data_IF_541952634814
#
_entry.id   IF_541952634814
#
_cell.length_a   1.000
_cell.length_b   1.000
_cell.length_c   1.000
_cell.angle_alpha   90.00
_cell.angle_beta   90.00
_cell.angle_gamma   90.00
#
_symmetry.space_group_name_H-M   'P 1'
#
loop_
_entity.id
_entity.type
_entity.pdbx_description
1 polymer ?
#
# COMPACT_ATOMS: atom_id res chain seq x y z
N UNK A 1 30.84 102.46 -0.13
CA UNK A 1 32.01 101.21 -1.03
C UNK A 1 32.94 102.15 -1.41
N UNK A 2 34.56 101.57 -1.30
CA UNK A 2 35.69 102.55 -2.20
C UNK A 2 35.55 101.31 -3.23
N UNK A 3 35.65 102.09 -4.86
CA UNK A 3 35.75 101.64 -5.87
C UNK A 3 36.68 100.12 -6.29
N UNK A 4 37.22 99.90 -5.32
CA UNK A 4 38.46 98.50 -4.97
C UNK A 4 37.40 97.51 -4.40
N UNK A 5 36.45 97.70 -4.21
CA UNK A 5 35.67 97.18 -3.39
C UNK A 5 34.51 96.13 -4.49
N UNK A 6 34.23 97.70 -5.28
CA UNK A 6 33.32 97.05 -6.95
C UNK A 6 34.10 96.22 -7.41
N UNK A 7 35.59 96.77 -8.01
CA UNK A 7 36.38 96.01 -8.81
C UNK A 7 36.60 94.47 -8.37
N UNK A 8 36.88 94.27 -7.18
CA UNK A 8 37.06 92.85 -6.52
C UNK A 8 35.60 92.24 -6.84
N UNK A 9 34.75 92.46 -6.46
CA UNK A 9 33.48 91.75 -6.46
C UNK A 9 33.19 91.50 -7.76
N UNK A 10 33.44 92.81 -9.05
CA UNK A 10 32.94 92.03 -10.41
C UNK A 10 34.05 91.07 -11.14
N UNK A 11 35.31 90.82 -10.54
CA UNK A 11 36.61 89.66 -10.41
C UNK A 11 36.24 88.72 -10.44
N UNK A 12 35.37 88.39 -8.76
CA UNK A 12 34.85 87.03 -8.50
C UNK A 12 33.34 86.72 -8.92
N UNK A 13 33.26 87.65 -9.24
CA UNK A 13 31.49 87.20 -10.13
C UNK A 13 31.75 86.73 -11.39
N UNK A 14 32.49 87.38 -12.41
CA UNK A 14 33.32 86.69 -13.67
C UNK A 14 34.00 85.60 -13.34
N UNK A 15 34.87 85.48 -12.56
CA UNK A 15 35.66 84.09 -12.39
C UNK A 15 34.23 83.03 -11.70
N UNK A 16 33.41 83.29 -10.84
CA UNK A 16 32.16 82.02 -11.25
C UNK A 16 31.43 81.75 -12.28
N UNK A 17 31.22 83.00 -13.18
CA UNK A 17 30.39 83.18 -14.38
C UNK A 17 31.38 81.84 -15.42
N UNK A 18 32.91 82.20 -14.97
CA UNK A 18 33.55 81.80 -16.40
C UNK A 18 33.68 80.06 -15.70
N UNK A 19 33.69 79.71 -14.60
CA UNK A 19 33.60 78.55 -13.59
C UNK A 19 32.41 77.77 -13.95
N UNK A 20 30.92 78.36 -13.86
CA UNK A 20 29.79 77.92 -14.41
C UNK A 20 29.61 77.38 -15.73
N UNK A 21 30.43 78.00 -16.64
CA UNK A 21 30.44 78.09 -18.36
C UNK A 21 30.93 76.94 -18.18
N UNK A 22 32.34 76.67 -17.96
CA UNK A 22 33.00 75.55 -18.09
C UNK A 22 32.34 74.28 -17.62
N UNK A 23 31.63 74.24 -16.42
CA UNK A 23 31.11 73.07 -15.69
C UNK A 23 29.90 72.88 -16.71
N UNK A 24 29.08 73.46 -17.26
CA UNK A 24 27.65 73.55 -18.39
C UNK A 24 28.48 72.91 -19.26
N UNK A 25 30.02 73.21 -20.21
CA UNK A 25 30.12 73.40 -21.25
C UNK A 25 30.64 71.56 -21.48
N UNK A 26 31.85 71.34 -20.12
CA UNK A 26 31.59 70.15 -19.97
C UNK A 26 30.70 68.61 -20.09
N UNK A 27 29.44 69.16 -18.72
CA UNK A 27 28.80 68.65 -18.72
C UNK A 27 27.39 68.11 -19.66
N UNK A 28 27.83 69.20 -20.94
CA UNK A 28 26.98 68.96 -22.47
C UNK A 28 27.82 68.12 -23.40
N UNK A 29 29.45 68.47 -23.25
CA UNK A 29 30.08 68.29 -24.50
C UNK A 29 31.18 67.71 -24.04
N UNK A 30 31.13 66.64 -22.78
CA UNK A 30 32.26 65.98 -22.35
C UNK A 30 31.41 64.60 -22.78
N UNK A 31 32.84 63.60 -22.27
CA UNK A 31 32.66 62.08 -22.86
C UNK A 31 32.11 61.62 -22.23
N UNK A 32 31.83 60.43 -22.87
CA UNK A 32 30.89 59.13 -22.09
C UNK A 32 31.75 58.46 -20.29
N UNK A 33 33.15 58.86 -20.29
CA UNK A 33 33.66 58.59 -19.45
C UNK A 33 33.81 59.38 -17.77
N UNK A 34 33.60 60.52 -18.62
CA UNK A 34 33.92 62.06 -18.09
C UNK A 34 32.47 62.08 -16.76
N UNK A 35 32.96 63.10 -15.79
CA UNK A 35 32.56 63.38 -14.66
C UNK A 35 32.37 65.19 -14.69
N UNK A 36 31.31 65.75 -14.20
CA UNK A 36 31.37 67.33 -13.83
C UNK A 36 31.67 67.14 -12.82
N UNK A 37 32.80 67.89 -11.54
CA UNK A 37 32.37 68.24 -10.69
C UNK A 37 31.59 69.81 -9.97
N UNK A 38 30.81 69.53 -9.39
CA UNK A 38 29.57 70.65 -9.01
C UNK A 38 30.10 70.66 -7.32
N UNK A 39 29.14 71.76 -6.78
CA UNK A 39 28.88 72.32 -5.47
C UNK A 39 28.09 71.02 -5.10
N UNK A 40 27.63 70.48 -5.74
CA UNK A 40 26.88 69.48 -4.80
C UNK A 40 27.60 67.59 -5.11
N UNK A 41 28.55 67.59 -5.57
CA UNK A 41 29.23 67.06 -6.13
C UNK A 41 29.58 66.46 -7.59
N UNK A 42 30.21 64.95 -7.66
CA UNK A 42 30.24 64.52 -9.29
C UNK A 42 28.93 64.36 -9.83
N UNK A 43 28.68 64.97 -11.28
CA UNK A 43 27.35 64.23 -11.67
C UNK A 43 28.19 64.26 -13.08
N UNK A 44 28.01 63.05 -13.79
CA UNK A 44 27.99 62.44 -15.00
C UNK A 44 27.64 63.41 -16.71
N UNK A 45 28.33 63.12 -16.96
CA UNK A 45 28.06 64.06 -18.36
C UNK A 45 27.04 63.58 -19.44
N UNK A 46 25.94 64.22 -19.95
CA UNK A 46 24.98 63.38 -20.69
C UNK A 46 25.82 62.04 -21.87
N UNK A 47 26.52 62.57 -22.20
CA UNK A 47 27.30 61.34 -22.99
C UNK A 47 27.58 59.86 -21.65
N UNK A 48 28.00 60.32 -20.81
CA UNK A 48 27.95 59.10 -19.97
C UNK A 48 27.11 59.03 -19.51
N UNK A 49 25.51 59.64 -19.40
CA UNK A 49 24.49 58.88 -19.20
C UNK A 49 23.52 57.95 -19.79
N UNK A 50 24.00 58.59 -21.51
CA UNK A 50 23.58 58.15 -22.22
C UNK A 50 24.23 56.70 -22.95
N UNK A 51 25.82 56.68 -22.49
CA UNK A 51 26.53 55.17 -22.37
C UNK A 51 26.10 54.57 -21.34
N UNK A 52 26.01 54.43 -20.00
CA UNK A 52 25.52 54.21 -19.23
C UNK A 52 23.96 53.66 -19.42
N UNK A 53 23.22 54.27 -20.04
CA UNK A 53 22.07 53.60 -20.23
C UNK A 53 21.81 52.66 -21.44
N UNK A 54 22.41 53.18 -22.54
CA UNK A 54 22.72 52.19 -23.45
C UNK A 54 23.50 50.81 -22.91
N UNK A 55 24.47 50.86 -22.50
CA UNK A 55 25.33 49.32 -21.96
C UNK A 55 23.84 48.37 -20.73
N UNK A 56 23.49 49.57 -19.76
CA UNK A 56 22.06 48.82 -19.26
C UNK A 56 20.95 48.26 -19.87
N UNK A 57 20.79 48.62 -20.97
CA UNK A 57 19.75 48.25 -22.36
C UNK A 57 20.20 47.00 -22.94
N UNK A 58 21.77 47.23 -23.07
CA UNK A 58 21.86 45.89 -24.00
C UNK A 58 21.92 44.85 -22.60
N UNK A 59 22.42 45.04 -21.76
CA UNK A 59 22.74 43.92 -20.50
C UNK A 59 21.41 43.30 -20.65
N UNK A 60 19.92 44.16 -20.50
CA UNK A 60 19.03 43.47 -20.13
C UNK A 60 18.14 42.88 -21.67
N UNK A 61 18.69 43.28 -22.54
CA UNK A 61 18.57 42.28 -23.97
C UNK A 61 18.95 41.37 -24.27
N UNK A 62 19.88 41.32 -23.43
CA UNK A 62 20.98 39.67 -23.78
C UNK A 62 20.48 38.55 -22.61
N UNK A 63 20.25 39.68 -21.26
CA UNK A 63 19.45 38.66 -20.06
C UNK A 63 18.24 37.81 -20.70
N UNK A 64 17.19 39.21 -21.49
CA UNK A 64 15.90 39.02 -21.57
C UNK A 64 15.90 37.71 -23.35
N UNK A 65 17.03 37.67 -23.80
CA UNK A 65 17.39 36.64 -24.98
C UNK A 65 17.64 35.32 -24.34
N UNK A 66 18.19 35.21 -23.61
CA UNK A 66 18.63 34.56 -22.74
C UNK A 66 17.41 33.38 -22.39
N UNK A 67 16.79 34.32 -20.84
CA UNK A 67 15.61 33.51 -20.37
C UNK A 67 14.29 33.42 -21.86
N UNK A 68 14.13 34.19 -22.82
CA UNK A 68 13.32 33.34 -23.64
C UNK A 68 13.78 32.25 -24.38
N UNK A 69 15.41 31.74 -24.63
CA UNK A 69 15.80 30.48 -25.16
C UNK A 69 15.87 29.65 -23.99
N UNK A 70 16.02 29.60 -22.91
CA UNK A 70 15.54 28.74 -21.91
C UNK A 70 13.94 28.20 -21.65
N UNK A 71 12.98 29.31 -21.85
CA UNK A 71 11.75 29.35 -21.78
C UNK A 71 11.22 28.20 -22.95
N UNK A 72 11.77 28.19 -24.17
CA UNK A 72 11.86 27.83 -25.51
C UNK A 72 11.96 26.05 -24.87
N UNK A 73 13.28 26.33 -24.47
CA UNK A 73 13.78 24.43 -23.76
C UNK A 73 12.83 23.83 -22.88
N UNK A 74 12.23 24.43 -21.47
CA UNK A 74 11.51 23.91 -21.09
C UNK A 74 10.10 23.61 -21.53
N UNK A 75 9.50 24.70 -22.35
CA UNK A 75 8.28 24.40 -23.04
C UNK A 75 8.74 23.07 -24.02
N UNK A 76 9.65 22.48 -24.60
CA UNK A 76 9.70 21.46 -25.36
C UNK A 76 9.65 20.26 -24.14
N UNK A 77 10.47 20.44 -23.19
CA UNK A 77 10.90 19.23 -22.43
C UNK A 77 9.16 19.03 -21.47
N UNK A 78 8.32 19.76 -20.99
CA UNK A 78 7.64 19.78 -20.43
C UNK A 78 6.19 18.79 -21.32
N UNK A 79 6.16 19.45 -23.21
CA UNK A 79 5.36 18.73 -24.00
C UNK A 79 6.15 17.02 -24.50
N UNK A 80 7.13 16.81 -24.16
CA UNK A 80 7.88 16.02 -24.51
C UNK A 80 6.98 14.56 -23.06
N UNK A 81 7.03 15.20 -21.73
CA UNK A 81 6.86 14.44 -20.59
C UNK A 81 5.51 14.22 -20.48
N UNK A 82 4.66 15.45 -21.49
CA UNK A 82 3.25 15.01 -21.34
C UNK A 82 2.85 13.85 -22.51
N UNK A 83 3.61 13.97 -23.76
CA UNK A 83 3.17 12.98 -24.29
C UNK A 83 3.67 11.40 -24.29
N UNK A 84 4.62 11.09 -23.32
CA UNK A 84 5.29 10.04 -22.37
C UNK A 84 4.55 10.03 -21.76
N UNK A 85 4.00 10.52 -20.65
CA UNK A 85 2.48 10.32 -19.89
C UNK A 85 1.93 9.66 -20.28
N UNK A 86 1.41 10.26 -21.23
CA UNK A 86 0.04 9.55 -22.04
C UNK A 86 0.11 8.60 -22.66
N UNK A 87 1.63 8.23 -23.13
CA UNK A 87 1.68 6.78 -23.30
C UNK A 87 1.86 5.70 -22.69
N UNK A 88 2.52 5.90 -21.47
CA UNK A 88 2.40 4.99 -20.16
C UNK A 88 0.61 4.59 -20.22
N UNK A 89 -0.11 5.96 -20.15
CA UNK A 89 -1.93 5.38 -19.40
C UNK A 89 -2.12 4.42 -20.84
N UNK A 90 -1.66 4.46 -21.88
CA UNK A 90 -2.34 3.69 -22.97
C UNK A 90 -1.63 2.52 -22.68
N UNK A 91 -0.42 1.89 -22.84
CA UNK A 91 0.06 0.98 -22.65
C UNK A 91 -0.56 0.60 -21.57
N UNK A 92 -0.64 0.70 -20.42
CA UNK A 92 -1.30 0.70 -19.14
C UNK A 92 -2.81 -0.20 -19.52
N UNK A 93 -3.55 1.16 -20.51
CA UNK A 93 -4.77 0.03 -20.26
C UNK A 93 -5.07 -1.06 -21.51
N UNK A 94 -4.29 -0.77 -22.37
CA UNK A 94 -3.92 -1.74 -23.60
C UNK A 94 -3.19 -3.07 -23.10
N UNK A 95 -2.44 -3.03 -22.68
CA UNK A 95 -1.98 -4.78 -22.19
C UNK A 95 -2.00 -5.16 -20.52
N UNK A 96 -1.89 -4.41 -19.64
CA UNK A 96 -2.19 -4.82 -18.81
C UNK A 96 -4.09 -5.04 -17.88
N UNK A 97 -4.63 -3.96 -18.42
CA UNK A 97 -5.83 -4.13 -17.69
C UNK A 97 -7.10 -5.19 -17.81
N UNK A 98 -6.99 -5.88 -19.24
CA UNK A 98 -7.52 -6.93 -19.41
C UNK A 98 -7.17 -7.77 -18.34
N UNK A 99 -5.80 -8.45 -18.19
CA UNK A 99 -5.32 -9.28 -17.79
C UNK A 99 -5.52 -9.21 -15.86
N UNK A 100 -5.44 -7.69 -15.51
CA UNK A 100 -6.05 -7.76 -14.44
C UNK A 100 -7.52 -8.17 -13.69
N UNK A 101 -8.47 -8.03 -14.98
CA UNK A 101 -10.03 -8.24 -15.07
C UNK A 101 -9.79 -9.44 -14.92
N UNK A 102 -9.39 -10.13 -15.93
CA UNK A 102 -9.37 -11.72 -16.10
C UNK A 102 -8.90 -12.27 -15.02
N UNK A 103 -7.87 -11.94 -13.97
CA UNK A 103 -6.98 -12.41 -13.05
C UNK A 103 -8.44 -12.69 -11.63
N UNK A 104 -9.01 -11.21 -12.13
CA UNK A 104 -9.96 -10.87 -11.02
C UNK A 104 -11.32 -11.98 -10.66
N UNK A 105 -11.51 -11.71 -11.90
CA UNK A 105 -12.83 -12.50 -12.29
C UNK A 105 -12.42 -14.27 -11.89
N UNK A 106 -11.60 -14.82 -12.40
CA UNK A 106 -10.66 -15.88 -11.86
C UNK A 106 -10.47 -15.91 -11.08
N UNK A 107 -9.89 -15.62 -9.72
CA UNK A 107 -9.82 -16.00 -8.16
C UNK A 107 -11.28 -15.55 -7.96
N UNK A 108 -11.92 -14.65 -8.04
CA UNK A 108 -13.64 -15.22 -7.47
C UNK A 108 -14.40 -16.05 -7.94
N UNK A 109 -14.31 -16.79 -8.66
CA UNK A 109 -14.70 -18.42 -9.33
C UNK A 109 -14.21 -19.48 -8.21
N UNK A 110 -12.88 -19.38 -8.58
CA UNK A 110 -12.10 -20.34 -7.30
C UNK A 110 -12.51 -20.12 -5.65
N UNK A 111 -12.66 -18.82 -5.74
CA UNK A 111 -12.86 -18.55 -3.87
C UNK A 111 -14.53 -18.95 -3.74
N UNK A 112 -15.15 -18.99 -4.81
CA UNK A 112 -16.71 -19.32 -4.84
C UNK A 112 -17.22 -20.42 -4.30
N UNK A 113 -16.11 -21.55 -5.50
CA UNK A 113 -16.33 -22.86 -5.57
C UNK A 113 -15.89 -23.43 -4.47
N UNK A 114 -14.51 -23.13 -3.73
CA UNK A 114 -14.44 -23.14 -2.52
C UNK A 114 -14.70 -23.21 -1.41
N UNK A 115 -15.30 -21.75 -0.83
CA UNK A 115 -16.35 -22.13 -0.14
C UNK A 115 -17.72 -22.79 -0.43
N UNK A 116 -18.35 -23.28 -1.22
CA UNK A 116 -19.36 -23.89 -1.87
C UNK A 116 -18.91 -25.78 -0.84
N UNK A 117 -17.41 -25.52 -1.27
CA UNK A 117 -16.80 -27.30 -1.21
C UNK A 117 -16.99 -27.26 0.49
N UNK A 118 -16.34 -26.43 1.04
CA UNK A 118 -16.20 -26.04 2.82
C UNK A 118 -17.71 -26.25 3.09
N UNK A 119 -18.82 -25.31 2.55
CA UNK A 119 -20.30 -25.51 3.00
C UNK A 119 -20.34 -26.96 2.94
N UNK A 120 -20.61 -27.75 1.81
CA UNK A 120 -20.80 -29.36 1.55
C UNK A 120 -20.43 -30.50 2.30
N UNK A 121 -19.17 -29.87 2.66
CA UNK A 121 -18.17 -31.07 3.95
C UNK A 121 -18.35 -30.41 5.33
N UNK A 122 -18.80 -29.46 5.58
CA UNK A 122 -19.11 -28.97 6.70
C UNK A 122 -20.73 -29.65 7.19
N UNK A 123 -21.17 -29.65 6.07
CA UNK A 123 -22.85 -30.62 6.46
C UNK A 123 -23.07 -31.78 6.90
N UNK A 124 -21.92 -32.45 6.06
CA UNK A 124 -21.62 -33.76 6.17
C UNK A 124 -20.85 -34.12 7.57
N UNK A 125 -20.48 -33.37 8.46
CA UNK A 125 -19.79 -33.32 9.72
C UNK A 125 -20.89 -33.04 10.69
N UNK A 126 -21.76 -32.12 10.40
CA UNK A 126 -22.88 -31.81 11.55
C UNK A 126 -23.61 -32.25 12.11
N UNK A 127 -24.05 -33.75 11.24
CA UNK A 127 -25.05 -34.84 12.29
C UNK A 127 -24.05 -36.14 11.52
N UNK A 128 -23.87 -37.12 13.27
CA UNK A 128 -23.62 -38.35 12.94
C UNK A 128 -25.32 -39.50 12.50
N UNK A 129 -23.90 -39.98 11.35
CA UNK A 129 -25.38 -40.82 10.59
C UNK A 129 -25.86 -42.30 11.39
N UNK A 130 -24.76 -42.49 12.27
CA UNK A 130 -25.08 -43.37 13.58
C UNK A 130 -24.55 -42.96 15.14
N UNK A 131 -24.94 -43.38 15.88
CA UNK A 131 -24.87 -43.10 17.45
C UNK A 131 -25.01 -44.19 17.95
N UNK A 132 -24.06 -44.66 19.03
CA UNK A 132 -24.96 -45.92 20.10
C UNK A 132 -24.22 -45.18 21.63
N UNK A 133 -24.63 -44.80 22.68
CA UNK A 133 -24.64 -45.14 24.13
C UNK A 133 -24.49 -46.45 24.18
N UNK A 134 -23.13 -46.56 25.06
CA UNK A 134 -23.58 -48.61 25.66
C UNK A 134 -22.86 -48.49 26.51
N UNK A 135 -23.51 -49.64 27.85
CA UNK A 135 -22.93 -49.87 29.00
C UNK A 135 -21.46 -50.63 28.91
N UNK A 136 -20.82 -50.92 30.11
CA UNK A 136 -19.61 -51.93 30.18
C UNK A 136 -19.36 -52.83 29.79
N UNK A 137 -20.14 -53.74 29.59
CA UNK A 137 -20.26 -55.25 28.63
C UNK A 137 -20.92 -54.84 27.75
N UNK A 138 -20.97 -54.20 26.67
CA UNK A 138 -21.12 -53.71 25.43
C UNK A 138 -22.87 -53.59 25.04
N UNK A 139 -23.65 -53.65 26.03
CA UNK A 139 -25.28 -53.41 26.41
C UNK A 139 -25.52 -52.25 25.59
N UNK A 140 -26.62 -52.13 24.67
CA UNK A 140 -27.28 -50.99 24.40
C UNK A 140 -27.92 -49.86 24.89
N UNK A 141 -28.03 -48.77 25.00
CA UNK A 141 -28.19 -48.38 26.02
C UNK A 141 -29.11 -47.24 25.38
N UNK A 142 -28.74 -46.44 24.25
CA UNK A 142 -29.41 -46.05 23.11
C UNK A 142 -28.93 -45.54 21.82
N UNK A 143 -29.62 -45.83 20.71
CA UNK A 143 -28.59 -46.03 19.72
C UNK A 143 -29.68 -45.42 18.33
N UNK A 144 -28.99 -44.97 17.60
CA UNK A 144 -29.33 -45.24 15.71
C UNK A 144 -28.58 -45.59 14.96
N UNK A 145 -28.89 -46.23 13.87
CA UNK A 145 -28.16 -46.90 12.43
C UNK A 145 -27.07 -47.67 13.36
N UNK A 146 -27.22 -48.06 14.81
CA UNK A 146 -26.44 -49.35 15.15
C UNK A 146 -27.31 -50.74 15.00
N UNK A 147 -26.94 -51.67 15.32
CA UNK A 147 -27.28 -52.87 15.29
C UNK A 147 -26.92 -53.99 16.28
N UNK A 148 -25.82 -53.89 16.95
CA UNK A 148 -25.10 -54.13 17.85
C UNK A 148 -23.90 -53.78 18.43
N UNK A 149 -23.55 -54.24 19.00
CA UNK A 149 -22.01 -53.34 20.54
C UNK A 149 -21.65 -55.11 20.90
N UNK A 150 -20.04 -55.69 20.57
CA UNK A 150 -19.56 -56.63 21.02
C UNK A 150 -18.64 -56.10 22.15
N UNK A 151 -18.26 -56.32 23.05
CA UNK A 151 -16.97 -56.26 23.77
C UNK A 151 -16.25 -57.09 23.37
N UNK A 152 -15.14 -56.75 22.70
CA UNK A 152 -14.19 -57.78 22.61
C UNK A 152 -12.78 -57.99 23.45
N UNK A 153 -12.44 -57.15 24.05
CA UNK A 153 -11.64 -57.36 25.13
C UNK A 153 -12.19 -55.74 25.90
N UNK A 154 -11.79 -55.59 27.24
CA UNK A 154 -11.72 -54.54 28.47
C UNK A 154 -11.21 -53.70 27.89
N UNK A 155 -12.13 -52.41 27.48
CA UNK A 155 -11.75 -51.10 26.68
C UNK A 155 -11.87 -51.06 24.96
N UNK A 156 -12.03 -52.36 24.55
CA UNK A 156 -12.57 -52.64 23.38
C UNK A 156 -13.76 -53.20 22.55
N UNK A 157 -14.74 -52.30 22.15
CA UNK A 157 -15.87 -52.41 21.48
C UNK A 157 -15.68 -52.51 19.94
N UNK A 158 -17.22 -53.42 19.74
CA UNK A 158 -17.08 -52.89 18.27
C UNK A 158 -18.13 -52.99 17.79
N UNK A 159 -18.42 -52.14 17.34
CA UNK A 159 -20.03 -51.65 16.75
C UNK A 159 -20.23 -51.84 15.39
N UNK A 160 -21.56 -52.68 15.11
CA UNK A 160 -21.92 -52.88 13.76
C UNK A 160 -22.90 -51.98 14.07
N UNK A 161 -22.93 -51.45 12.50
CA UNK A 161 -23.88 -50.84 11.93
C UNK A 161 -24.63 -51.53 11.06
N UNK A 162 -26.08 -50.65 10.65
CA UNK A 162 -26.62 -51.14 10.05
C UNK A 162 -26.90 -51.70 8.74
N UNK A 163 -27.42 -52.45 8.20
CA UNK A 163 -26.84 -53.17 6.75
C UNK A 163 -26.72 -52.20 5.89
N UNK A 164 -27.65 -50.95 5.93
CA UNK A 164 -27.48 -50.19 5.24
C UNK A 164 -26.86 -49.06 5.06
N UNK A 165 -25.82 -49.17 6.03
CA UNK A 165 -24.38 -48.17 6.16
C UNK A 165 -23.08 -49.40 5.85
N UNK A 166 -23.05 -50.27 5.34
CA UNK A 166 -22.23 -51.81 4.55
C UNK A 166 -20.98 -51.06 3.58
N UNK A 167 -19.67 -51.17 3.70
CA UNK A 167 -19.18 -50.41 2.48
C UNK A 167 -18.97 -48.91 2.63
N UNK A 168 -19.71 -48.49 3.45
CA UNK A 168 -19.13 -46.72 3.62
C UNK A 168 -17.89 -46.65 4.53
N UNK A 169 -16.93 -45.70 4.05
CA UNK A 169 -15.82 -44.87 4.78
C UNK A 169 -16.75 -44.35 5.79
N UNK A 170 -16.31 -44.26 7.12
CA UNK A 170 -16.37 -43.22 8.73
C UNK A 170 -15.57 -42.76 9.09
N UNK A 171 -15.48 -42.04 10.30
CA UNK A 171 -15.27 -40.96 10.99
C UNK A 171 -15.99 -41.44 12.68
N UNK A 172 -15.18 -41.79 13.35
CA UNK A 172 -15.81 -42.30 14.82
C UNK A 172 -15.52 -41.40 16.35
N UNK A 173 -16.18 -40.50 16.47
CA UNK A 173 -15.61 -39.68 17.79
C UNK A 173 -16.40 -40.79 19.00
N UNK A 174 -15.88 -40.85 20.14
CA UNK A 174 -16.36 -41.44 21.13
C UNK A 174 -16.25 -40.20 22.45
N UNK A 175 -16.94 -40.70 23.41
CA UNK A 175 -17.12 -40.10 24.63
C UNK A 175 -17.66 -41.12 25.81
N UNK A 176 -16.94 -40.76 26.93
CA UNK A 176 -17.17 -41.34 28.19
C UNK A 176 -17.28 -40.95 29.57
N UNK A 177 -18.81 -41.31 30.02
CA UNK A 177 -18.79 -40.58 31.33
C UNK A 177 -18.19 -41.10 32.40
N UNK A 178 -16.42 -41.17 32.44
CA UNK A 178 -16.20 -41.44 33.61
C UNK A 178 -15.07 -40.49 34.20
N UNK A 179 -14.36 -40.62 35.64
CA UNK A 179 -14.28 -39.87 36.17
C UNK A 179 -12.44 -39.79 36.02
N UNK A 180 -11.88 -40.19 34.80
CA UNK A 180 -10.62 -40.97 34.56
C UNK A 180 -10.46 -40.79 33.31
N UNK A 181 -9.02 -40.66 32.85
CA UNK A 181 -8.37 -39.91 31.54
C UNK A 181 -8.98 -41.41 30.87
N UNK A 182 -9.46 -41.04 29.40
CA UNK A 182 -10.21 -41.75 28.39
C UNK A 182 -9.80 -41.15 27.02
N UNK A 183 -8.70 -42.31 26.22
CA UNK A 183 -8.38 -42.50 25.10
C UNK A 183 -9.17 -43.30 23.99
N UNK A 184 -9.16 -42.30 22.89
CA UNK A 184 -10.35 -43.03 21.74
C UNK A 184 -9.37 -43.59 20.66
N UNK A 185 -9.54 -44.42 20.18
CA UNK A 185 -9.28 -44.93 18.58
C UNK A 185 -9.95 -45.62 17.95
N UNK A 186 -9.96 -45.53 16.87
CA UNK A 186 -11.58 -45.58 15.77
C UNK A 186 -10.63 -46.72 14.77
N UNK A 187 -11.24 -47.71 14.35
CA UNK A 187 -10.99 -48.71 12.79
C UNK A 187 -11.73 -49.08 12.28
N UNK A 188 -12.30 -48.80 11.05
CA UNK A 188 -13.61 -48.84 10.12
C UNK A 188 -13.18 -50.70 9.37
N UNK A 189 -14.22 -50.99 9.58
CA UNK A 189 -13.86 -52.30 8.82
C UNK A 189 -14.45 -52.45 7.25
N UNK A 190 -14.44 -53.15 6.37
CA UNK A 190 -15.50 -52.98 4.85
C UNK A 190 -16.94 -53.60 5.51
N UNK A 191 -17.19 -54.35 6.20
CA UNK A 191 -18.09 -54.95 6.73
C UNK A 191 -19.04 -54.35 7.58
N UNK A 192 -19.32 -52.95 7.37
CA UNK A 192 -19.85 -52.02 8.09
C UNK A 192 -19.86 -51.96 9.55
N UNK A 193 -18.54 -52.25 10.58
CA UNK A 193 -18.32 -52.23 11.71
C UNK A 193 -16.92 -51.23 11.95
N UNK A 194 -17.29 -50.79 13.13
CA UNK A 194 -16.50 -49.85 13.70
C UNK A 194 -15.46 -50.05 15.14
N UNK A 195 -14.24 -50.80 15.23
CA UNK A 195 -13.49 -50.76 16.48
C UNK A 195 -13.56 -49.45 17.44
N UNK A 196 -14.31 -49.20 18.31
CA UNK A 196 -13.64 -48.33 19.22
C UNK A 196 -12.65 -48.72 20.39
N UNK A 197 -11.82 -48.53 20.67
CA UNK A 197 -11.34 -48.75 21.35
C UNK A 197 -11.23 -47.59 22.76
N UNK A 198 -11.94 -47.75 24.31
CA UNK A 198 -12.20 -46.73 25.28
C UNK A 198 -10.91 -47.27 26.52
N UNK A 199 -9.65 -46.31 26.32
CA UNK A 199 -8.83 -46.79 27.40
C UNK A 199 -9.40 -46.40 28.33
N UNK A 200 -9.97 -46.31 29.39
CA UNK A 200 -10.38 -45.86 30.89
C UNK A 200 -9.44 -46.36 31.76
N UNK A 201 -8.38 -45.19 32.65
CA UNK A 201 -7.67 -45.44 33.95
C UNK A 201 -8.14 -45.06 34.99
N UNK A 202 -7.87 -46.21 35.76
CA UNK A 202 -8.23 -45.94 37.58
C UNK A 202 -7.39 -46.93 38.08
N UNK A 203 -6.23 -45.76 38.49
CA UNK A 203 -5.01 -46.84 39.01
C UNK A 203 -4.13 -47.17 37.79
N UNK A 204 -3.63 -48.25 38.20
CA UNK A 204 -2.94 -49.08 37.10
C UNK A 204 -3.57 -50.04 36.05
N UNK A 205 -5.04 -50.09 36.04
CA UNK A 205 -5.89 -50.73 35.90
C UNK A 205 -6.75 -50.24 34.56
N UNK A 206 -6.91 -51.27 33.65
CA UNK A 206 -8.06 -50.55 32.85
C UNK A 206 -9.17 -50.94 33.09
N UNK A 207 -9.98 -50.09 33.05
CA UNK A 207 -11.61 -50.26 33.37
C UNK A 207 -12.59 -49.81 31.80
N UNK A 208 -13.47 -51.09 31.81
CA UNK A 208 -14.69 -50.77 31.16
C UNK A 208 -15.99 -49.89 31.32
N UNK A 209 -16.47 -48.79 30.57
CA UNK A 209 -17.18 -47.53 31.29
C UNK A 209 -18.22 -47.41 30.58
N UNK A 210 -19.33 -46.73 30.74
CA UNK A 210 -20.65 -46.21 29.54
C UNK A 210 -19.87 -45.30 28.79
N UNK A 211 -20.22 -45.01 27.68
CA UNK A 211 -19.32 -45.10 26.12
C UNK A 211 -20.78 -44.22 25.64
N UNK A 212 -20.08 -43.06 24.65
CA UNK A 212 -21.19 -42.26 23.21
C UNK A 212 -20.20 -42.71 22.31
N UNK A 213 -20.46 -43.38 21.10
CA UNK A 213 -19.95 -43.58 19.88
C UNK A 213 -20.71 -42.48 18.92
N UNK A 214 -20.19 -41.59 18.12
CA UNK A 214 -21.05 -40.99 17.14
C UNK A 214 -19.91 -41.13 15.72
N UNK A 215 -20.85 -41.71 14.71
CA UNK A 215 -19.97 -41.98 13.45
C UNK A 215 -20.75 -41.37 12.75
N UNK A 216 -19.82 -40.60 11.78
CA UNK A 216 -19.77 -39.44 10.66
C UNK A 216 -19.53 -40.08 9.51
N UNK A 217 -19.88 -39.41 8.41
CA UNK A 217 -20.14 -40.59 6.88
C UNK A 217 -18.70 -39.44 6.31
N UNK A 218 -17.57 -40.34 5.52
CA UNK A 218 -16.46 -39.84 5.26
C UNK A 218 -16.33 -38.57 4.38
#
# INVERSE_FOLDING_TARGET
MSEQTLETQLQESVAKYTESGNQIHKFTNGTAEETVTTDAGEVSTLAKIEKDTQDTISASMTDLTTKSEQVATDKTEVSDLKDQTQQIVTDFESTHKAALESAISANSLDISANAQNIAEKAAKIAEPIAYVEFGKDGTIINSKGVKMVTRTSTGIYKIYLNDELKGKEFNALASTTSWSTTRYASKNFEEGSVVIQVITFQGDRYIDSVSTAYIYER
#
